data_IF_194247434923
#
_entry.id   IF_194247434923
#
_cell.length_a   1.000
_cell.length_b   1.000
_cell.length_c   1.000
_cell.angle_alpha   90.00
_cell.angle_beta   90.00
_cell.angle_gamma   90.00
#
_symmetry.space_group_name_H-M   'P 1'
#
loop_
_entity.id
_entity.type
_entity.pdbx_description
1 polymer ?
#
# COMPACT_ATOMS: atom_id res chain seq x y z
N UNK A 1 22.54 38.89 -0.38
CA UNK A 1 20.64 38.70 -0.77
C UNK A 1 20.41 39.84 -0.69
N UNK A 2 19.52 40.42 -1.78
CA UNK A 2 18.86 41.53 -2.20
C UNK A 2 17.39 41.67 -1.68
N UNK A 3 16.50 42.67 -1.29
CA UNK A 3 15.52 42.48 -1.17
C UNK A 3 14.50 42.09 -2.56
N UNK A 4 14.85 42.36 -3.47
CA UNK A 4 14.32 42.33 -4.78
C UNK A 4 14.77 40.23 -5.45
N UNK A 5 15.75 39.94 -4.56
CA UNK A 5 15.58 38.04 -5.14
C UNK A 5 14.54 37.57 -3.80
N UNK A 6 14.41 38.49 -2.29
CA UNK A 6 13.34 37.94 -1.47
C UNK A 6 11.54 38.34 -2.09
N UNK A 7 11.51 39.22 -2.77
CA UNK A 7 10.36 39.49 -3.64
C UNK A 7 9.97 38.56 -4.39
N UNK A 8 10.79 38.03 -5.25
CA UNK A 8 10.60 37.22 -6.51
C UNK A 8 10.68 35.88 -5.83
N UNK A 9 11.17 35.77 -4.93
CA UNK A 9 10.90 34.08 -4.04
C UNK A 9 9.60 34.28 -3.50
N UNK A 10 9.31 35.13 -2.65
CA UNK A 10 8.01 35.52 -2.25
C UNK A 10 6.62 34.95 -3.21
N UNK A 11 6.86 36.03 -4.27
CA UNK A 11 6.30 35.36 -5.30
C UNK A 11 6.22 34.24 -6.07
N UNK A 12 7.14 34.30 -6.23
CA UNK A 12 7.10 32.15 -6.57
C UNK A 12 6.64 31.09 -5.93
N UNK A 13 6.63 31.35 -4.06
CA UNK A 13 6.23 30.47 -3.49
C UNK A 13 4.53 31.05 -3.59
N UNK A 14 3.97 32.17 -3.47
CA UNK A 14 2.53 32.54 -3.40
C UNK A 14 1.89 32.03 -4.83
N UNK A 15 2.61 31.75 -5.89
CA UNK A 15 1.76 31.51 -7.54
C UNK A 15 2.23 30.37 -7.57
N UNK A 16 3.19 29.57 -6.77
CA UNK A 16 3.24 27.89 -6.93
C UNK A 16 1.92 27.07 -6.73
N UNK A 17 1.17 27.79 -5.82
CA UNK A 17 -0.20 27.13 -5.20
C UNK A 17 0.18 25.58 -4.32
N UNK A 18 1.05 25.50 -4.13
CA UNK A 18 1.70 24.04 -3.93
C UNK A 18 0.95 23.49 -2.76
N UNK A 19 0.46 22.75 -2.28
CA UNK A 19 -0.36 22.18 -1.29
C UNK A 19 0.97 21.99 0.06
N UNK A 20 0.76 22.20 1.29
CA UNK A 20 1.57 22.53 2.46
C UNK A 20 1.79 21.03 2.62
N UNK A 21 2.86 20.69 3.12
CA UNK A 21 3.46 19.63 3.24
C UNK A 21 2.45 18.81 4.52
N UNK A 22 2.01 19.44 5.35
CA UNK A 22 0.96 19.11 5.88
C UNK A 22 -0.48 18.58 5.40
N UNK A 23 -0.62 19.77 4.45
CA UNK A 23 -1.79 19.11 3.57
C UNK A 23 -1.76 17.87 2.25
N UNK A 24 -0.77 17.70 1.96
CA UNK A 24 -0.35 16.67 1.20
C UNK A 24 -0.18 15.63 2.02
N UNK A 25 0.33 15.82 3.47
CA UNK A 25 -0.05 14.36 4.71
C UNK A 25 -1.25 14.01 4.92
N UNK A 26 -2.10 15.27 5.15
CA UNK A 26 -3.76 14.82 5.34
C UNK A 26 -4.46 14.18 3.85
N UNK A 27 -4.24 14.42 2.54
CA UNK A 27 -4.36 13.64 1.55
C UNK A 27 -4.31 12.17 1.64
N UNK A 28 -2.78 12.33 1.95
CA UNK A 28 -2.37 10.94 1.74
C UNK A 28 -3.06 9.88 2.82
N UNK A 29 -3.08 10.30 3.81
CA UNK A 29 -3.89 9.72 5.37
C UNK A 29 -5.47 9.79 4.88
N UNK A 30 -5.96 10.42 3.85
CA UNK A 30 -7.58 10.45 3.44
C UNK A 30 -8.28 9.51 2.64
N UNK A 31 -6.65 9.23 2.18
CA UNK A 31 -6.83 8.10 0.78
C UNK A 31 -6.96 6.76 1.59
N UNK A 32 -5.57 6.61 2.43
CA UNK A 32 -5.43 5.59 3.01
C UNK A 32 -6.83 4.87 3.83
N UNK A 33 -7.50 6.29 4.86
CA UNK A 33 -8.62 5.62 5.02
C UNK A 33 -9.84 5.28 4.15
N UNK A 34 -10.25 6.10 2.93
CA UNK A 34 -11.09 6.29 2.02
C UNK A 34 -11.08 4.93 1.63
N UNK A 35 -9.64 4.25 1.05
CA UNK A 35 -9.07 2.33 1.10
C UNK A 35 -9.83 1.30 1.92
N UNK A 36 -9.52 1.87 3.28
CA UNK A 36 -9.43 1.00 4.67
C UNK A 36 -11.27 1.09 4.55
N UNK A 37 -11.99 1.85 4.23
CA UNK A 37 -13.29 2.01 4.75
C UNK A 37 -13.84 0.88 3.47
N UNK A 38 -13.64 0.74 2.59
CA UNK A 38 -14.19 0.39 1.54
C UNK A 38 -13.94 -1.21 1.79
N UNK A 39 -12.85 -1.78 1.88
CA UNK A 39 -12.25 -3.13 2.25
C UNK A 39 -12.99 -3.33 3.67
N UNK A 40 -13.54 -2.85 4.67
CA UNK A 40 -14.53 -2.85 5.84
C UNK A 40 -15.74 -3.17 5.27
N UNK A 41 -16.41 -2.59 4.58
CA UNK A 41 -17.50 -2.46 4.17
C UNK A 41 -17.67 -3.99 3.32
N UNK A 42 -16.30 -4.84 2.42
CA UNK A 42 -16.66 -6.00 1.59
C UNK A 42 -17.04 -6.89 2.44
N UNK A 43 -16.00 -6.70 3.60
CA UNK A 43 -15.65 -8.24 4.66
C UNK A 43 -16.70 -7.80 5.41
N UNK A 44 -17.67 -6.67 5.90
CA UNK A 44 -19.08 -6.91 5.91
C UNK A 44 -20.19 -7.34 5.24
N UNK A 45 -19.97 -7.07 4.23
CA UNK A 45 -21.21 -7.79 3.14
C UNK A 45 -20.83 -9.21 3.54
N UNK A 46 -19.54 -9.79 3.35
CA UNK A 46 -19.49 -11.17 3.21
C UNK A 46 -19.83 -11.96 4.27
N UNK A 47 -19.42 -11.41 5.63
CA UNK A 47 -20.04 -11.62 6.98
C UNK A 47 -21.21 -11.73 6.94
N UNK A 48 -22.09 -10.55 6.36
CA UNK A 48 -23.54 -11.06 6.59
C UNK A 48 -24.01 -12.02 5.69
N UNK A 49 -23.18 -12.30 4.58
CA UNK A 49 -23.64 -13.67 3.64
C UNK A 49 -23.66 -15.01 4.14
N UNK A 50 -22.20 -14.84 5.08
CA UNK A 50 -21.83 -16.39 5.85
C UNK A 50 -23.11 -16.10 6.45
N UNK A 51 -23.33 -15.11 7.68
CA UNK A 51 -24.14 -15.28 8.54
C UNK A 51 -25.73 -15.73 8.11
N UNK A 52 -26.26 -15.24 6.85
CA UNK A 52 -27.30 -15.79 6.84
C UNK A 52 -27.21 -17.33 5.88
N UNK A 53 -26.50 -17.77 5.51
CA UNK A 53 -26.32 -19.16 5.09
C UNK A 53 -26.05 -20.07 6.05
N UNK A 54 -25.56 -19.76 7.42
CA UNK A 54 -25.19 -20.68 8.37
C UNK A 54 -26.54 -20.98 9.07
N UNK A 55 -27.44 -19.34 9.39
CA UNK A 55 -28.76 -19.93 10.03
C UNK A 55 -29.44 -20.65 9.45
N UNK A 56 -29.53 -20.71 7.93
CA UNK A 56 -30.21 -21.96 7.41
C UNK A 56 -30.07 -23.68 7.57
N UNK A 57 -28.53 -23.46 7.97
CA UNK A 57 -28.06 -25.17 8.45
C UNK A 57 -27.98 -25.35 9.88
N UNK A 58 -28.57 -24.32 10.83
CA UNK A 58 -28.62 -24.94 12.23
C UNK A 58 -30.00 -25.36 12.18
N UNK A 59 -30.98 -25.02 11.57
CA UNK A 59 -32.26 -25.91 11.38
C UNK A 59 -32.48 -27.33 11.74
N UNK A 60 -31.16 -28.00 10.62
CA UNK A 60 -31.76 -29.41 10.15
C UNK A 60 -30.08 -30.65 11.20
N UNK A 61 -29.90 -30.36 11.80
CA UNK A 61 -28.78 -30.96 12.67
C UNK A 61 -27.81 -31.79 11.98
N UNK A 62 -27.83 -31.84 10.27
CA UNK A 62 -26.90 -32.60 9.56
C UNK A 62 -25.63 -32.42 9.35
N UNK A 63 -24.24 -31.67 10.25
CA UNK A 63 -23.22 -30.77 9.74
C UNK A 63 -22.41 -30.76 8.73
N UNK A 64 -22.73 -31.55 7.72
CA UNK A 64 -21.32 -30.81 6.50
C UNK A 64 -21.36 -29.30 6.18
N UNK A 65 -21.41 -28.39 7.18
CA UNK A 65 -21.94 -27.43 6.58
C UNK A 65 -20.99 -26.62 5.00
N UNK A 66 -21.68 -26.07 4.35
CA UNK A 66 -21.14 -25.40 3.39
C UNK A 66 -19.72 -25.14 3.23
N UNK A 67 -19.16 -25.22 2.63
CA UNK A 67 -17.35 -24.67 2.13
C UNK A 67 -17.47 -23.36 2.62
N UNK A 68 -17.50 -23.00 3.83
CA UNK A 68 -17.93 -21.32 3.88
C UNK A 68 -16.06 -20.92 3.89
N UNK A 69 -14.86 -21.64 4.48
CA UNK A 69 -13.73 -21.16 4.25
C UNK A 69 -13.36 -21.17 2.44
N UNK A 70 -13.98 -21.48 1.96
CA UNK A 70 -14.15 -21.16 0.41
C UNK A 70 -14.31 -19.76 -0.55
N UNK A 71 -15.66 -19.53 0.49
CA UNK A 71 -16.05 -17.59 0.30
C UNK A 71 -15.12 -16.65 1.18
N UNK A 72 -14.26 -17.09 1.86
CA UNK A 72 -13.47 -15.90 2.58
C UNK A 72 -12.57 -16.00 1.41
N UNK A 73 -11.70 -16.82 0.67
CA UNK A 73 -10.81 -17.19 0.00
C UNK A 73 -11.22 -16.11 -1.51
N UNK A 74 -12.60 -16.03 -1.96
CA UNK A 74 -13.09 -14.97 -2.59
C UNK A 74 -12.93 -13.71 -2.60
N UNK A 75 -12.72 -13.06 -1.39
CA UNK A 75 -12.42 -11.48 -1.35
C UNK A 75 -11.22 -11.11 -1.17
N UNK A 76 -11.08 -10.41 -2.65
CA UNK A 76 -10.30 -9.37 -2.66
C UNK A 76 -10.12 -8.17 -1.89
N UNK A 77 -8.55 -8.22 -1.32
CA UNK A 77 -8.31 -6.90 -0.15
C UNK A 77 -7.49 -6.22 -0.98
N UNK A 78 -7.51 -5.51 -1.91
CA UNK A 78 -6.33 -5.16 -3.50
C UNK A 78 -5.56 -3.72 -2.26
N UNK A 79 -6.38 -3.24 -1.65
CA UNK A 79 -5.47 -1.81 0.12
C UNK A 79 -4.61 -2.69 0.32
N UNK A 80 -5.29 -3.88 1.28
CA UNK A 80 -4.32 -4.42 1.93
C UNK A 80 -3.08 -5.34 1.32
N UNK A 81 -3.29 -5.69 -0.14
CA UNK A 81 -2.26 -6.63 -0.79
C UNK A 81 -1.66 -5.34 -1.43
N UNK A 82 -1.78 -4.00 -1.63
CA UNK A 82 -0.70 -3.73 -2.03
C UNK A 82 0.03 -2.50 -0.95
N UNK A 83 -0.63 -2.66 0.59
CA UNK A 83 0.38 -2.10 1.42
C UNK A 83 1.32 -3.22 1.33
N UNK A 84 0.92 -4.35 1.62
CA UNK A 84 1.80 -5.69 1.56
C UNK A 84 2.86 -5.57 0.93
N UNK A 85 2.75 -5.69 -0.58
CA UNK A 85 3.46 -4.63 -1.56
C UNK A 85 4.63 -4.13 -1.42
N UNK A 86 3.80 -2.89 -0.94
CA UNK A 86 4.85 -1.68 -0.22
C UNK A 86 5.64 -1.97 0.68
N UNK A 87 5.18 -2.74 1.52
CA UNK A 87 6.39 -2.94 2.98
C UNK A 87 7.27 -4.04 2.16
N UNK A 88 7.19 -4.84 1.19
CA UNK A 88 7.81 -5.57 0.18
C UNK A 88 8.75 -4.84 -0.13
N UNK A 89 8.52 -4.05 -1.20
CA UNK A 89 9.49 -3.11 -1.94
C UNK A 89 10.36 -2.15 -0.97
N UNK A 90 9.75 -1.84 0.44
CA UNK A 90 10.68 -0.83 1.34
C UNK A 90 11.61 -1.23 2.06
N UNK A 91 11.76 -2.98 2.48
CA UNK A 91 12.55 -3.79 2.62
C UNK A 91 13.63 -4.48 2.12
N UNK A 92 13.17 -4.34 0.33
CA UNK A 92 14.12 -4.49 -0.47
C UNK A 92 14.70 -3.38 -0.74
N UNK A 93 14.15 -2.07 -1.01
CA UNK A 93 15.37 -0.55 -0.91
C UNK A 93 16.27 -0.65 0.17
N UNK A 94 15.35 -1.14 1.15
CA UNK A 94 16.58 -0.94 2.78
C UNK A 94 17.83 -2.30 2.54
N UNK A 95 17.34 -3.33 1.99
CA UNK A 95 18.57 -4.09 1.36
C UNK A 95 19.51 -3.85 0.49
N UNK A 96 18.54 -3.26 -0.31
CA UNK A 96 19.89 -2.35 -1.58
C UNK A 96 20.55 -1.64 -1.28
N UNK A 97 20.06 -0.67 0.02
CA UNK A 97 20.89 0.41 0.71
C UNK A 97 21.89 -0.24 1.34
N UNK A 98 21.75 -1.14 2.21
CA UNK A 98 23.27 -2.15 3.06
C UNK A 98 23.97 -2.55 2.07
N UNK A 99 23.69 -2.83 0.68
CA UNK A 99 24.69 -3.64 -0.32
C UNK A 99 25.95 -2.48 -0.78
N UNK A 100 25.14 -1.15 -0.93
CA UNK A 100 25.82 0.11 -1.41
C UNK A 100 26.55 0.41 -0.30
N UNK A 101 26.06 0.89 1.13
CA UNK A 101 27.06 1.05 1.96
C UNK A 101 28.11 0.15 2.73
N UNK A 102 27.90 -1.04 2.21
CA UNK A 102 28.98 -2.11 2.43
C UNK A 102 29.47 -2.41 1.10
N UNK A 103 29.75 -1.67 0.37
CA UNK A 103 30.51 -1.84 -1.03
C UNK A 103 31.59 -1.38 -0.80
N UNK A 104 32.78 -1.97 -0.53
CA UNK A 104 34.15 -2.05 -0.83
C UNK A 104 34.85 -1.69 -2.07
N UNK A 105 34.46 -1.46 -3.10
CA UNK A 105 35.15 -2.11 -4.78
C UNK A 105 34.75 -2.93 -5.46
N UNK A 106 33.84 -3.62 -4.59
CA UNK A 106 33.36 -4.79 -5.35
C UNK A 106 32.12 -4.70 -6.63
N UNK A 107 32.18 -4.98 -7.63
CA UNK A 107 31.16 -4.54 -8.72
C UNK A 107 29.96 -5.72 -8.46
N UNK A 108 30.26 -7.09 -7.85
CA UNK A 108 28.84 -7.46 -7.20
C UNK A 108 27.68 -7.32 -6.31
N UNK A 109 28.12 -6.22 -5.50
CA UNK A 109 27.35 -5.85 -4.54
C UNK A 109 26.58 -4.78 -5.45
N UNK A 110 26.83 -4.00 -6.67
CA UNK A 110 26.34 -2.82 -6.96
C UNK A 110 25.29 -3.31 -8.00
N UNK A 111 25.74 -4.16 -8.68
CA UNK A 111 24.73 -5.52 -9.59
C UNK A 111 23.73 -6.26 -8.86
N UNK A 112 23.72 -6.39 -7.74
CA UNK A 112 22.61 -6.91 -6.52
C UNK A 112 21.92 -5.70 -6.39
N UNK A 113 22.50 -4.52 -6.02
CA UNK A 113 21.67 -3.67 -5.39
C UNK A 113 20.96 -2.54 -6.51
N UNK A 114 21.44 -2.79 -7.58
CA UNK A 114 20.45 -2.44 -9.25
C UNK A 114 19.47 -3.71 -9.18
N UNK A 115 19.97 -4.72 -9.27
CA UNK A 115 18.90 -5.58 -9.53
C UNK A 115 17.51 -5.71 -8.45
N UNK A 116 17.75 -5.30 -7.17
CA UNK A 116 16.92 -4.74 -6.10
C UNK A 116 16.30 -4.04 -6.41
N UNK A 117 16.89 -3.11 -6.62
CA UNK A 117 15.42 -1.51 -6.84
C UNK A 117 14.47 -1.56 -7.83
N UNK A 118 14.75 -2.41 -8.96
CA UNK A 118 14.54 -2.95 -10.13
C UNK A 118 13.38 -4.10 -9.36
N UNK A 119 13.21 -4.75 -8.86
CA UNK A 119 12.22 -5.60 -7.81
C UNK A 119 11.66 -4.82 -6.93
N UNK A 120 12.19 -3.78 -6.04
CA UNK A 120 11.41 -3.33 -5.37
C UNK A 120 10.20 -2.54 -6.00
N UNK A 121 10.53 -2.03 -7.51
CA UNK A 121 9.60 -1.17 -8.05
C UNK A 121 9.05 -2.14 -8.75
N UNK A 122 9.14 -3.54 -9.00
CA UNK A 122 8.07 -4.20 -9.80
C UNK A 122 7.00 -4.58 -8.79
N UNK A 123 7.57 -4.49 -7.29
CA UNK A 123 6.14 -5.16 -6.62
C UNK A 123 5.61 -4.18 -5.78
N UNK A 124 5.83 -2.42 -6.28
CA UNK A 124 4.54 -1.66 -6.12
C UNK A 124 3.93 -1.38 -7.54
N UNK A 125 4.52 -2.00 -8.43
CA UNK A 125 4.03 -1.66 -9.97
C UNK A 125 2.71 -2.76 -9.83
N UNK A 126 2.93 -3.81 -9.24
CA UNK A 126 1.96 -4.82 -9.70
C UNK A 126 1.17 -4.99 -8.69
N UNK A 127 0.81 -3.90 -7.26
CA UNK A 127 -0.07 -3.92 -6.65
C UNK A 127 -1.11 -3.03 -7.29
N UNK A 128 -0.93 -2.25 -8.42
CA UNK A 128 -2.21 -1.47 -8.89
C UNK A 128 -2.90 -2.20 -10.06
N UNK A 129 -2.72 -3.61 -9.94
CA UNK A 129 -3.62 -4.66 -10.86
C UNK A 129 -4.42 -5.69 -10.76
#
# INVERSE_FOLDING_TARGET
MNIETVNELIQSLESAGELSIREQKFLKLAKAFKQLAAENVQIKAMNDCLSEELRGYESDGAFEGPKMHLLWWQVETTATDRIVAGIKADGVEEFAAHLRANDNGASVCKMIALGADDFAKQLREGADK
#
